data_IF_928418911787
#
_entry.id   IF_928418911787
#
_cell.length_a   1.000
_cell.length_b   1.000
_cell.length_c   1.000
_cell.angle_alpha   90.00
_cell.angle_beta   90.00
_cell.angle_gamma   90.00
#
_symmetry.space_group_name_H-M   'P 1'
#
loop_
_entity.id
_entity.type
_entity.pdbx_description
1 polymer ?
#
# COMPACT_ATOMS: atom_id res chain seq x y z
N UNK A 1 66.64 -55.38 -24.34
CA UNK A 1 65.96 -55.03 -23.36
C UNK A 1 65.76 -53.39 -23.52
N UNK A 2 67.00 -52.45 -24.69
CA UNK A 2 66.74 -51.05 -24.99
C UNK A 2 66.20 -51.02 -26.12
N UNK A 3 64.85 -50.44 -26.20
CA UNK A 3 64.57 -50.19 -27.67
C UNK A 3 64.85 -48.85 -27.86
N UNK A 4 65.85 -48.53 -29.01
CA UNK A 4 65.52 -47.34 -29.85
C UNK A 4 64.30 -46.16 -29.78
N UNK A 5 64.45 -45.06 -29.39
CA UNK A 5 63.16 -44.00 -29.81
C UNK A 5 63.20 -43.08 -30.60
N UNK A 6 64.79 -42.74 -30.38
CA UNK A 6 65.10 -41.02 -31.40
C UNK A 6 66.81 -41.45 -31.88
N UNK A 7 66.81 -41.15 -33.00
CA UNK A 7 68.24 -40.63 -33.15
C UNK A 7 68.45 -38.99 -32.88
N UNK A 8 69.55 -38.80 -31.98
CA UNK A 8 69.70 -37.04 -31.77
C UNK A 8 71.29 -36.85 -32.74
N UNK A 9 71.61 -35.66 -32.96
CA UNK A 9 72.86 -35.36 -33.63
C UNK A 9 73.91 -35.92 -32.81
N UNK A 10 74.05 -36.00 -31.33
CA UNK A 10 74.81 -36.45 -30.69
C UNK A 10 74.60 -37.34 -29.62
N UNK A 11 73.45 -37.77 -29.60
CA UNK A 11 72.91 -38.78 -28.64
C UNK A 11 71.69 -39.95 -29.43
N UNK A 12 71.68 -41.11 -28.33
CA UNK A 12 70.24 -41.90 -29.03
C UNK A 12 69.26 -41.93 -27.80
N UNK A 13 68.29 -42.29 -28.14
CA UNK A 13 67.33 -42.05 -27.08
C UNK A 13 67.07 -43.55 -27.05
N UNK A 14 67.18 -44.35 -26.04
CA UNK A 14 66.24 -45.62 -25.49
C UNK A 14 65.22 -45.58 -24.65
N UNK A 15 64.10 -46.33 -25.01
CA UNK A 15 63.15 -46.65 -24.14
C UNK A 15 63.74 -48.05 -23.55
N UNK A 16 63.26 -48.57 -21.95
CA UNK A 16 62.70 -49.82 -21.30
C UNK A 16 60.86 -49.74 -21.17
N UNK A 17 60.43 -51.56 -21.39
CA UNK A 17 59.32 -51.48 -21.02
C UNK A 17 58.93 -50.71 -19.57
N UNK A 18 59.77 -50.74 -18.52
CA UNK A 18 58.96 -50.18 -17.39
C UNK A 18 59.37 -48.54 -17.19
N UNK A 19 60.10 -48.18 -18.32
CA UNK A 19 59.89 -46.50 -17.78
C UNK A 19 58.80 -46.14 -19.01
N UNK A 20 58.29 -47.01 -20.18
CA UNK A 20 57.61 -46.38 -20.30
C UNK A 20 56.43 -46.68 -20.13
N UNK A 21 55.95 -47.46 -18.91
CA UNK A 21 54.65 -47.69 -18.12
C UNK A 21 54.48 -46.74 -17.43
N UNK A 22 55.77 -46.29 -17.16
CA UNK A 22 55.68 -45.23 -16.02
C UNK A 22 55.46 -43.91 -16.39
N UNK A 23 56.17 -43.60 -17.66
CA UNK A 23 55.57 -42.41 -18.82
C UNK A 23 54.04 -42.46 -18.60
N UNK A 24 53.77 -43.76 -19.19
CA UNK A 24 52.20 -43.15 -19.12
C UNK A 24 51.58 -43.17 -18.05
N UNK A 25 51.79 -43.70 -17.16
CA UNK A 25 51.14 -43.89 -15.99
C UNK A 25 50.88 -42.35 -15.23
N UNK A 26 52.27 -41.33 -15.43
CA UNK A 26 52.41 -40.24 -15.21
C UNK A 26 51.83 -39.23 -15.78
N UNK A 27 51.75 -39.34 -17.41
CA UNK A 27 51.31 -38.39 -18.74
C UNK A 27 49.74 -39.25 -18.17
N UNK A 28 49.25 -39.88 -18.15
CA UNK A 28 47.99 -40.58 -17.98
C UNK A 28 47.16 -40.11 -16.62
N UNK A 29 47.82 -39.82 -16.03
CA UNK A 29 47.20 -39.70 -14.30
C UNK A 29 46.14 -38.80 -14.04
N UNK A 30 46.33 -36.86 -15.20
CA UNK A 30 45.65 -36.09 -14.79
C UNK A 30 44.39 -36.22 -15.53
N UNK A 31 43.67 -37.07 -16.75
CA UNK A 31 43.32 -37.30 -17.43
C UNK A 31 42.55 -38.52 -16.72
N UNK A 32 43.03 -39.39 -16.17
CA UNK A 32 42.10 -40.57 -15.24
C UNK A 32 41.94 -39.96 -14.04
N UNK A 33 42.23 -38.90 -13.39
CA UNK A 33 41.87 -38.21 -12.22
C UNK A 33 40.65 -37.47 -12.80
N UNK A 34 40.76 -36.50 -13.41
CA UNK A 34 39.47 -35.95 -14.38
C UNK A 34 38.46 -36.81 -14.28
N UNK A 35 38.40 -38.17 -15.53
CA UNK A 35 37.77 -38.99 -15.80
C UNK A 35 36.39 -39.65 -14.18
N UNK A 36 38.09 -40.08 -13.73
CA UNK A 36 37.13 -40.76 -11.95
C UNK A 36 35.98 -39.59 -11.54
N UNK A 37 36.89 -38.21 -11.34
CA UNK A 37 36.10 -36.75 -10.86
C UNK A 37 34.86 -36.83 -11.31
N UNK A 38 34.47 -37.54 -12.40
CA UNK A 38 33.54 -36.71 -13.49
C UNK A 38 32.34 -37.70 -13.18
N UNK A 39 32.90 -39.23 -12.86
CA UNK A 39 32.35 -40.62 -12.69
C UNK A 39 31.92 -40.54 -11.29
N UNK A 40 32.84 -39.99 -9.96
CA UNK A 40 31.99 -39.94 -8.90
C UNK A 40 30.91 -38.40 -8.54
N UNK A 41 31.14 -37.39 -9.54
CA UNK A 41 30.22 -36.71 -9.62
C UNK A 41 28.91 -37.30 -10.12
N UNK A 42 28.84 -37.60 -11.11
CA UNK A 42 27.69 -38.23 -12.39
C UNK A 42 27.03 -38.89 -11.18
N UNK A 43 27.84 -40.10 -10.60
CA UNK A 43 26.94 -41.37 -9.63
C UNK A 43 26.39 -40.46 -8.35
N UNK A 44 26.97 -39.40 -7.60
CA UNK A 44 26.22 -38.42 -6.50
C UNK A 44 25.69 -38.01 -6.95
N UNK A 45 25.15 -36.97 -8.12
CA UNK A 45 24.39 -36.14 -8.77
C UNK A 45 23.06 -37.31 -9.24
N UNK A 46 23.35 -38.08 -9.54
CA UNK A 46 22.36 -39.59 -9.98
C UNK A 46 21.33 -39.86 -8.71
N UNK A 47 22.13 -39.87 -7.41
CA UNK A 47 21.70 -40.58 -5.87
C UNK A 47 20.82 -39.50 -5.72
N UNK A 48 21.41 -38.19 -6.05
CA UNK A 48 20.52 -36.90 -5.71
C UNK A 48 19.33 -36.64 -6.37
N UNK A 49 19.73 -37.05 -7.61
CA UNK A 49 18.47 -36.72 -8.25
C UNK A 49 17.27 -37.52 -8.18
N UNK A 50 17.35 -39.37 -7.87
CA UNK A 50 16.88 -40.03 -7.30
C UNK A 50 15.85 -39.80 -6.10
N UNK A 51 15.96 -38.70 -5.59
CA UNK A 51 15.50 -38.61 -4.47
C UNK A 51 14.92 -36.83 -4.00
N UNK A 52 15.17 -36.62 -5.28
CA UNK A 52 14.59 -34.68 -5.28
C UNK A 52 13.19 -34.61 -5.24
N UNK A 53 11.96 -35.11 -5.22
CA UNK A 53 11.28 -35.18 -4.60
C UNK A 53 11.02 -35.05 -3.16
N UNK A 54 11.85 -36.22 -2.80
CA UNK A 54 11.56 -36.34 -1.25
C UNK A 54 12.42 -35.26 -0.67
N UNK A 55 13.53 -34.71 -1.06
CA UNK A 55 14.21 -33.49 -0.59
C UNK A 55 12.94 -31.88 -1.08
N UNK A 56 12.38 -31.99 -1.91
CA UNK A 56 12.05 -30.73 -1.95
C UNK A 56 10.37 -31.05 -1.10
N UNK A 57 10.02 -31.89 -0.76
CA UNK A 57 8.89 -32.43 -0.46
C UNK A 57 9.16 -31.74 1.59
N UNK A 58 10.25 -32.22 1.86
CA UNK A 58 10.88 -31.78 3.04
C UNK A 58 10.77 -30.69 3.31
N UNK A 59 11.60 -30.12 1.99
CA UNK A 59 12.24 -28.44 1.81
C UNK A 59 11.07 -27.78 2.09
N UNK A 60 9.57 -27.68 1.62
CA UNK A 60 8.85 -27.26 1.57
C UNK A 60 8.30 -26.97 2.68
N UNK A 61 8.12 -28.17 3.54
CA UNK A 61 7.48 -28.44 4.91
C UNK A 61 8.16 -28.00 5.86
N UNK A 62 9.69 -27.51 5.79
CA UNK A 62 10.63 -26.62 6.47
C UNK A 62 10.06 -25.30 6.64
N UNK A 63 10.27 -24.62 5.44
CA UNK A 63 9.97 -23.40 4.77
C UNK A 63 8.75 -23.07 5.34
N UNK A 64 7.54 -24.14 5.37
CA UNK A 64 6.19 -23.37 6.34
C UNK A 64 6.45 -23.26 7.78
N UNK A 65 6.99 -24.15 8.28
CA UNK A 65 7.45 -24.38 9.77
C UNK A 65 8.11 -22.63 10.09
N UNK A 66 8.93 -22.60 8.98
CA UNK A 66 10.20 -21.28 9.29
C UNK A 66 9.27 -20.18 9.48
N UNK A 67 7.88 -20.02 8.18
CA UNK A 67 7.74 -18.70 7.94
C UNK A 67 6.69 -18.47 9.46
N UNK A 68 5.86 -19.67 9.87
CA UNK A 68 5.16 -19.71 11.32
C UNK A 68 5.53 -19.50 12.36
N UNK A 69 7.01 -19.56 12.41
CA UNK A 69 7.51 -19.71 13.88
C UNK A 69 7.82 -17.76 13.39
N UNK A 70 8.63 -17.48 12.47
CA UNK A 70 8.67 -16.27 12.50
C UNK A 70 7.22 -15.31 12.58
N UNK A 71 6.16 -15.55 11.98
CA UNK A 71 4.98 -15.05 12.27
C UNK A 71 4.92 -15.10 13.30
N UNK A 72 4.72 -15.93 13.92
CA UNK A 72 4.80 -16.07 15.66
C UNK A 72 5.39 -15.32 16.68
N UNK A 73 6.96 -15.20 16.61
CA UNK A 73 7.44 -14.57 17.09
C UNK A 73 7.46 -13.19 16.99
N UNK A 74 7.32 -12.85 15.73
CA UNK A 74 6.70 -11.43 15.91
C UNK A 74 5.55 -10.79 16.11
N UNK A 75 4.22 -12.07 15.97
CA UNK A 75 2.92 -11.43 17.01
C UNK A 75 3.27 -11.26 18.09
N UNK A 76 4.12 -12.20 18.63
CA UNK A 76 4.15 -12.71 20.21
C UNK A 76 4.79 -11.09 20.93
N UNK A 77 6.04 -10.88 20.10
CA UNK A 77 6.79 -9.28 20.09
C UNK A 77 6.13 -8.12 20.27
N UNK A 78 5.44 -7.98 19.51
CA UNK A 78 4.51 -6.86 19.25
C UNK A 78 2.91 -7.22 19.28
N UNK A 79 2.49 -7.46 20.73
CA UNK A 79 1.41 -7.92 20.66
C UNK A 79 0.21 -7.77 19.36
N UNK A 80 0.64 -9.21 18.71
CA UNK A 80 -0.59 -8.69 17.59
C UNK A 80 -1.49 -9.95 17.91
N UNK A 81 -2.75 -9.52 17.41
CA UNK A 81 -3.77 -10.19 17.66
C UNK A 81 -4.24 -11.40 16.25
N UNK A 82 -4.56 -12.51 16.86
CA UNK A 82 -5.55 -13.51 15.95
C UNK A 82 -6.68 -12.30 14.73
N UNK A 83 -6.73 -12.21 13.47
CA UNK A 83 -8.08 -11.63 13.19
C UNK A 83 -8.90 -12.63 12.68
N UNK A 84 -10.03 -12.47 13.01
CA UNK A 84 -10.85 -13.18 11.88
C UNK A 84 -11.25 -12.72 10.71
N UNK A 85 -11.59 -13.71 9.54
CA UNK A 85 -11.47 -13.59 8.23
C UNK A 85 -13.10 -14.12 7.81
N UNK A 86 -13.31 -13.03 6.99
CA UNK A 86 -15.12 -13.52 6.44
C UNK A 86 -15.23 -12.64 5.38
N UNK A 87 -16.17 -13.47 4.88
CA UNK A 87 -16.86 -13.21 3.01
C UNK A 87 -17.74 -12.23 3.33
N UNK A 88 -18.11 -11.47 4.53
CA UNK A 88 -19.24 -10.82 4.15
C UNK A 88 -18.91 -9.10 4.32
N UNK A 89 -17.32 -9.26 3.20
CA UNK A 89 -17.12 -7.48 2.74
C UNK A 89 -16.71 -6.97 3.77
N UNK A 90 -16.76 -7.38 5.10
CA UNK A 90 -17.05 -6.40 5.98
C UNK A 90 -15.16 -5.71 6.86
N UNK A 91 -14.84 -5.13 7.02
CA UNK A 91 -13.16 -4.54 7.55
C UNK A 91 -14.06 -3.94 8.88
N UNK A 92 -13.42 -4.06 10.08
CA UNK A 92 -13.99 -3.67 11.28
C UNK A 92 -12.64 -4.32 12.39
N UNK A 93 -11.43 -3.27 12.10
CA UNK A 93 -10.63 -3.15 13.35
C UNK A 93 -10.47 -2.17 13.86
N UNK A 94 -10.30 -2.40 15.68
CA UNK A 94 -10.67 -1.99 16.46
C UNK A 94 -9.25 -1.86 16.76
N UNK A 95 -8.66 -0.49 17.58
CA UNK A 95 -7.22 0.20 18.34
C UNK A 95 -6.00 -0.61 17.43
N UNK A 96 -6.54 -0.19 15.94
CA UNK A 96 -5.66 -0.34 14.75
C UNK A 96 -3.81 -0.03 15.32
N UNK A 97 -2.73 -0.17 14.87
CA UNK A 97 -1.91 0.23 14.70
C UNK A 97 -1.04 0.07 13.48
N UNK A 98 0.36 1.23 13.13
CA UNK A 98 0.95 0.86 11.94
C UNK A 98 1.97 0.15 12.24
N UNK A 99 2.23 -0.91 11.80
CA UNK A 99 3.14 -2.41 12.46
C UNK A 99 4.69 -1.21 12.28
N UNK A 100 4.90 -0.51 11.37
CA UNK A 100 6.23 0.19 11.03
C UNK A 100 6.45 1.18 12.15
N UNK A 101 5.48 2.17 11.81
CA UNK A 101 5.48 3.56 12.71
C UNK A 101 5.17 3.49 14.56
N UNK A 102 4.92 2.75 14.48
CA UNK A 102 4.75 2.42 16.18
C UNK A 102 6.09 1.64 16.81
N UNK A 103 6.89 1.03 15.70
CA UNK A 103 8.21 1.16 15.90
C UNK A 103 9.25 1.94 16.10
N UNK A 104 9.02 2.97 15.44
CA UNK A 104 9.71 4.16 15.34
C UNK A 104 9.63 5.47 16.42
N UNK A 105 7.95 5.12 17.43
CA UNK A 105 7.86 5.93 18.16
C UNK A 105 8.54 5.61 19.19
N UNK A 106 9.01 6.28 20.70
CA UNK A 106 8.96 6.16 21.65
C UNK A 106 8.20 5.34 22.16
N UNK A 107 8.19 4.20 23.33
CA UNK A 107 7.19 3.88 23.63
C UNK A 107 5.78 4.19 24.21
N UNK A 108 4.68 3.57 24.15
CA UNK A 108 3.36 4.31 24.29
C UNK A 108 3.11 6.00 23.93
N UNK A 109 3.65 6.05 22.72
CA UNK A 109 3.19 7.16 22.31
C UNK A 109 2.44 7.21 21.00
N UNK A 110 1.94 5.96 20.11
CA UNK A 110 1.20 5.92 19.50
C UNK A 110 -0.45 5.59 19.34
N UNK A 111 -0.65 6.48 18.73
CA UNK A 111 -2.19 6.70 19.12
C UNK A 111 -3.15 5.12 18.43
N UNK A 112 -3.49 4.94 18.45
CA UNK A 112 -4.46 3.68 17.36
C UNK A 112 -5.75 4.03 17.05
N UNK A 113 -5.82 3.79 16.06
CA UNK A 113 -7.46 3.62 15.89
C UNK A 113 -8.23 2.85 14.90
N UNK A 114 -9.35 3.15 15.15
CA UNK A 114 -10.32 2.18 14.59
C UNK A 114 -10.95 2.19 12.80
N UNK A 115 -11.10 1.81 12.27
CA UNK A 115 -11.62 1.53 11.27
C UNK A 115 -12.46 0.74 11.01
N UNK A 116 -13.61 1.39 10.28
CA UNK A 116 -15.04 0.42 10.06
C UNK A 116 -15.54 0.85 8.24
N UNK A 117 -15.60 -0.06 7.18
CA UNK A 117 -15.62 -0.47 6.23
C UNK A 117 -16.78 -1.29 6.30
N UNK A 118 -18.00 -1.25 5.31
CA UNK A 118 -18.84 -2.15 5.01
C UNK A 118 -19.79 -2.12 3.45
N UNK A 119 -20.07 -2.82 2.64
CA UNK A 119 -20.35 -3.10 1.16
C UNK A 119 -21.93 -2.22 1.27
N UNK A 120 -22.62 -1.06 2.65
CA UNK A 120 -23.67 -0.77 2.30
C UNK A 120 -23.81 0.51 2.55
N UNK A 121 -23.35 0.66 4.18
CA UNK A 121 -23.90 2.19 4.80
C UNK A 121 -22.64 2.83 4.99
N UNK A 122 -21.33 2.05 4.89
CA UNK A 122 -20.10 2.87 5.31
C UNK A 122 -19.00 2.29 3.85
N UNK A 123 -19.30 2.48 2.96
CA UNK A 123 -18.29 1.97 1.91
C UNK A 123 -17.02 2.97 1.84
N UNK A 124 -17.43 4.37 1.94
CA UNK A 124 -16.15 5.48 1.25
C UNK A 124 -16.21 6.13 2.87
N UNK A 125 -14.81 6.04 3.53
CA UNK A 125 -14.50 7.38 4.35
C UNK A 125 -13.89 8.15 4.07
N UNK A 126 -14.45 9.77 3.57
CA UNK A 126 -14.04 10.84 3.21
C UNK A 126 -13.00 11.18 4.71
N UNK A 127 -11.64 11.50 4.40
CA UNK A 127 -10.96 12.34 6.07
C UNK A 127 -10.25 13.14 5.85
N UNK A 128 -11.01 13.88 6.58
CA UNK A 128 -10.53 15.52 6.17
C UNK A 128 -9.57 16.09 7.75
N UNK A 129 -8.94 17.16 7.51
CA UNK A 129 -8.03 17.36 8.33
C UNK A 129 -6.60 17.94 7.85
N UNK A 130 -5.79 18.56 8.55
CA UNK A 130 -4.64 19.06 8.53
C UNK A 130 -3.65 18.12 7.79
N UNK A 131 -2.35 18.40 7.06
CA UNK A 131 -1.16 17.24 6.88
C UNK A 131 -0.69 17.51 8.00
N UNK A 132 0.52 16.21 8.06
CA UNK A 132 0.81 15.77 9.19
C UNK A 132 0.17 15.34 10.40
N UNK A 133 -1.15 15.68 10.74
CA UNK A 133 -2.02 14.69 11.65
C UNK A 133 -2.10 13.64 11.65
N UNK A 134 -1.31 12.81 10.62
CA UNK A 134 -1.43 11.63 10.68
C UNK A 134 -2.59 10.53 9.77
N UNK A 135 -3.41 11.42 8.82
CA UNK A 135 -4.51 10.83 8.24
C UNK A 135 -3.66 9.91 6.69
N UNK A 136 -2.52 10.08 6.10
CA UNK A 136 -1.64 9.02 5.94
C UNK A 136 -1.48 8.17 6.25
N UNK A 137 -0.65 8.09 7.51
CA UNK A 137 -0.84 6.78 8.31
C UNK A 137 -1.91 6.02 9.08
N UNK A 138 -2.60 7.03 9.24
CA UNK A 138 -3.73 6.15 9.44
C UNK A 138 -4.45 5.31 8.39
N UNK A 139 -4.54 5.76 6.86
CA UNK A 139 -5.08 4.66 5.92
C UNK A 139 -3.84 3.71 5.33
N UNK A 140 -2.53 4.05 5.66
CA UNK A 140 -1.48 2.91 5.09
C UNK A 140 -1.38 2.09 6.63
N UNK A 141 -1.75 2.36 7.85
CA UNK A 141 -2.00 1.05 8.73
C UNK A 141 -3.48 0.57 8.17
N UNK A 142 -4.55 0.67 7.98
CA UNK A 142 -5.53 -0.24 7.57
C UNK A 142 -4.87 -0.97 6.40
N UNK A 143 -4.80 -0.49 5.15
CA UNK A 143 -4.42 -1.11 4.40
C UNK A 143 -3.09 -2.56 4.68
N UNK A 144 -2.31 -1.95 5.23
CA UNK A 144 -1.28 -3.16 5.93
C UNK A 144 -2.01 -4.07 6.95
N UNK A 145 -2.67 -4.01 7.77
CA UNK A 145 -3.53 -4.81 8.82
C UNK A 145 -4.48 -6.08 7.75
N UNK A 146 -5.13 -5.04 6.57
CA UNK A 146 -5.71 -5.74 6.07
C UNK A 146 -4.91 -7.16 5.11
N UNK A 147 -3.53 -6.75 4.51
CA UNK A 147 -2.70 -7.31 3.68
C UNK A 147 -1.98 -8.55 4.89
N UNK A 148 -1.53 -7.98 6.09
CA UNK A 148 -0.90 -8.86 7.04
C UNK A 148 -2.08 -9.96 7.23
N UNK A 149 -3.52 -9.56 7.57
CA UNK A 149 -4.07 -10.31 8.06
C UNK A 149 -4.65 -11.38 6.37
N UNK A 150 -4.37 -11.44 5.46
CA UNK A 150 -4.75 -12.26 4.28
C UNK A 150 -3.43 -13.06 4.05
N UNK A 151 -2.55 -12.85 3.87
CA UNK A 151 -1.24 -13.22 4.32
C UNK A 151 -1.37 -14.28 5.40
N UNK A 152 -2.40 -14.15 6.12
CA UNK A 152 -2.06 -15.40 7.41
C UNK A 152 -1.22 -15.18 8.84
N UNK A 153 -1.15 -13.48 8.66
CA UNK A 153 -0.44 -13.04 9.81
C UNK A 153 -1.07 -12.84 10.83
N UNK A 154 -1.18 -12.68 12.13
CA UNK A 154 -1.63 -11.87 13.11
C UNK A 154 -1.18 -10.18 13.07
N UNK A 155 -1.98 -9.55 13.11
CA UNK A 155 -2.22 -8.00 13.04
C UNK A 155 -2.10 -7.38 14.41
N UNK A 156 -1.82 -5.86 14.03
CA UNK A 156 -1.04 -4.86 14.99
C UNK A 156 -2.68 -4.37 15.41
N UNK A 157 -3.49 -4.80 16.17
CA UNK A 157 -5.12 -4.60 16.50
C UNK A 157 -5.42 -4.85 17.98
N UNK A 158 -6.34 -4.42 18.64
CA UNK A 158 -7.21 -5.08 19.99
C UNK A 158 -7.79 -6.31 19.40
N UNK A 159 -8.54 -6.10 18.27
CA UNK A 159 -9.78 -6.80 17.39
C UNK A 159 -9.52 -6.04 16.20
N UNK A 160 -9.44 -7.67 15.32
CA UNK A 160 -9.83 -7.60 13.96
C UNK A 160 -10.83 -8.47 12.89
N UNK A 161 -11.84 -7.89 12.46
CA UNK A 161 -12.45 -8.83 11.49
C UNK A 161 -12.79 -7.81 10.23
N UNK A 162 -12.02 -9.16 8.91
CA UNK A 162 -10.70 -8.63 7.57
C UNK A 162 -12.16 -9.47 6.89
N UNK A 163 -12.69 -8.80 5.69
CA UNK A 163 -12.82 -8.87 4.60
C UNK A 163 -12.70 -9.53 4.04
N UNK A 164 -12.58 -10.45 2.85
CA UNK A 164 -11.79 -10.64 1.66
C UNK A 164 -11.50 -9.45 0.88
N UNK A 165 -10.71 -8.87 0.45
CA UNK A 165 -10.57 -8.05 -0.69
C UNK A 165 -9.40 -8.76 -2.17
N UNK A 166 -9.81 -8.43 -3.28
CA UNK A 166 -8.92 -9.42 -4.70
C UNK A 166 -7.52 -8.33 -4.58
N UNK A 167 -7.89 -6.70 -4.37
CA UNK A 167 -6.53 -5.77 -4.35
C UNK A 167 -6.91 -4.86 -3.20
N UNK A 168 -5.61 -4.56 -3.01
CA UNK A 168 -5.36 -3.26 -2.40
C UNK A 168 -4.66 -2.32 -3.72
N UNK A 169 -5.42 -1.36 -3.55
CA UNK A 169 -5.01 0.05 -4.53
C UNK A 169 -4.46 0.93 -3.84
N UNK A 170 -3.51 1.79 -3.63
CA UNK A 170 -2.94 3.02 -2.94
C UNK A 170 -2.66 4.13 -3.65
N UNK A 171 -3.07 5.05 -3.87
CA UNK A 171 -2.28 6.48 -4.21
C UNK A 171 -2.45 7.65 -3.16
N UNK A 172 -1.16 7.64 -2.92
CA UNK A 172 -0.61 8.31 -1.57
C UNK A 172 1.14 8.59 -1.99
N UNK A 173 0.90 10.12 -2.10
CA UNK A 173 1.79 11.17 -2.07
C UNK A 173 2.23 11.12 -3.79
N UNK A 174 2.89 12.71 -4.01
CA UNK A 174 3.59 12.22 -5.41
C UNK A 174 5.45 12.41 -4.99
N UNK A 175 6.00 11.13 -5.70
CA UNK A 175 7.33 11.33 -5.90
C UNK A 175 7.56 11.62 -6.97
N UNK A 176 8.48 13.22 -7.55
CA UNK A 176 8.76 13.67 -8.30
C UNK A 176 9.28 12.71 -9.15
N UNK A 177 8.86 12.02 -10.17
CA UNK A 177 9.40 11.65 -11.49
C UNK A 177 10.35 12.44 -12.34
N UNK A 178 10.90 12.95 -12.19
CA UNK A 178 12.33 13.46 -12.43
C UNK A 178 12.66 13.36 -13.62
N UNK A 179 12.80 12.06 -14.23
CA UNK A 179 13.22 11.43 -14.91
C UNK A 179 12.70 11.09 -16.29
N UNK A 180 10.94 10.60 -15.90
CA UNK A 180 9.97 10.33 -16.80
C UNK A 180 9.44 12.15 -17.61
N UNK A 181 9.65 13.78 -16.82
CA UNK A 181 9.35 14.37 -17.47
C UNK A 181 7.57 15.14 -17.49
N UNK A 182 7.37 14.19 -16.91
CA UNK A 182 5.96 14.63 -16.51
C UNK A 182 5.68 15.72 -15.46
N UNK A 183 4.50 15.94 -15.40
CA UNK A 183 4.41 16.84 -14.57
C UNK A 183 3.19 15.98 -13.01
N UNK A 184 3.69 16.24 -11.77
CA UNK A 184 3.51 14.99 -10.63
C UNK A 184 1.91 15.33 -11.33
N UNK A 185 1.08 16.30 -11.32
CA UNK A 185 -0.60 16.22 -11.92
C UNK A 185 -0.60 14.94 -12.61
N UNK A 186 -0.18 15.12 -13.99
CA UNK A 186 0.04 13.96 -15.10
C UNK A 186 -0.23 12.45 -14.42
N UNK A 187 0.69 12.14 -13.40
CA UNK A 187 1.68 11.05 -12.67
C UNK A 187 0.40 10.84 -11.70
N UNK A 188 0.00 11.57 -11.35
CA UNK A 188 -1.40 11.18 -10.04
C UNK A 188 -3.03 10.95 -11.23
N UNK A 189 -2.65 11.58 -12.35
CA UNK A 189 -4.31 11.33 -13.23
C UNK A 189 -3.99 9.62 -13.80
N UNK A 190 -2.52 9.61 -14.09
CA UNK A 190 -2.39 8.05 -14.65
C UNK A 190 -2.62 7.16 -13.00
N UNK A 191 -2.32 7.20 -12.04
CA UNK A 191 -2.38 5.96 -11.18
C UNK A 191 -3.78 6.05 -10.69
N UNK A 192 -4.84 7.08 -10.85
CA UNK A 192 -5.92 7.29 -10.81
C UNK A 192 -6.85 6.77 -11.57
N UNK A 193 -6.15 7.21 -13.00
CA UNK A 193 -7.41 5.77 -14.00
C UNK A 193 -6.65 4.69 -14.14
N UNK A 194 -5.30 4.09 -14.11
CA UNK A 194 -4.88 2.69 -13.67
C UNK A 194 -5.98 1.94 -12.13
N UNK A 195 -6.42 2.74 -11.24
CA UNK A 195 -7.20 2.20 -9.86
C UNK A 195 -8.68 2.19 -10.31
N UNK A 196 -9.40 2.92 -10.87
CA UNK A 196 -10.57 3.10 -11.55
C UNK A 196 -10.66 2.31 -12.57
N UNK A 197 -9.54 1.82 -13.29
CA UNK A 197 -10.17 0.68 -14.15
C UNK A 197 -9.93 -0.73 -13.97
N UNK A 198 -9.20 -0.87 -13.01
CA UNK A 198 -8.61 -2.22 -12.64
C UNK A 198 -9.08 -2.56 -11.18
N UNK A 199 -9.75 -1.45 -10.42
CA UNK A 199 -10.53 -1.95 -9.37
C UNK A 199 -11.69 -3.13 -9.16
N UNK A 200 -12.16 -3.39 -8.47
CA UNK A 200 -13.27 -4.18 -8.43
C UNK A 200 -14.35 -3.39 -7.55
N UNK A 201 -15.31 -3.85 -7.64
CA UNK A 201 -16.22 -4.15 -5.80
C UNK A 201 -15.42 -4.73 -4.69
N UNK A 202 -14.74 -5.55 -4.96
CA UNK A 202 -14.11 -6.23 -3.50
C UNK A 202 -12.90 -5.55 -2.99
N UNK A 203 -12.65 -4.46 -3.86
CA UNK A 203 -11.61 -3.59 -3.79
C UNK A 203 -11.33 -3.27 -2.30
N UNK A 204 -10.20 -2.75 -1.70
CA UNK A 204 -9.74 -1.88 -0.95
C UNK A 204 -8.52 -0.70 -1.59
N UNK A 205 -9.51 0.69 -1.75
CA UNK A 205 -9.03 2.02 -2.30
C UNK A 205 -8.63 2.49 -1.08
N UNK A 206 -7.15 3.31 -1.35
CA UNK A 206 -6.34 4.14 -0.29
C UNK A 206 -5.63 5.41 -1.26
N UNK A 207 -6.91 6.47 -1.61
CA UNK A 207 -6.64 7.41 -2.01
C UNK A 207 -6.45 8.98 -1.20
N UNK A 208 -5.59 9.20 -1.25
CA UNK A 208 -4.54 10.13 -0.45
C UNK A 208 -4.11 11.90 -1.47
N UNK A 209 -4.96 12.76 -1.10
CA UNK A 209 -5.07 14.31 -1.85
C UNK A 209 -4.52 14.43 -3.38
N UNK A 210 -6.46 13.53 -3.59
CA UNK A 210 -6.62 13.78 -5.30
C UNK A 210 -6.95 15.01 -5.52
N UNK A 211 -6.37 15.39 -6.83
CA UNK A 211 -6.56 16.92 -7.47
C UNK A 211 -5.67 17.50 -6.58
N UNK A 212 -4.51 17.52 -5.82
CA UNK A 212 -3.76 18.46 -5.30
C UNK A 212 -2.58 19.42 -6.43
N UNK A 213 -2.51 18.74 -7.52
CA UNK A 213 -1.66 19.16 -8.59
C UNK A 213 -1.66 20.21 -9.21
N UNK A 214 -3.15 20.48 -9.36
CA UNK A 214 -4.15 21.49 -10.56
C UNK A 214 -4.85 22.69 -9.81
N UNK A 215 -5.41 23.53 -10.45
CA UNK A 215 -6.38 24.43 -9.59
C UNK A 215 -7.31 23.91 -8.97
N UNK A 216 -7.69 24.76 -7.58
CA UNK A 216 -8.41 24.53 -6.91
C UNK A 216 -10.05 23.90 -7.12
N UNK A 217 -10.43 24.66 -8.24
CA UNK A 217 -11.66 24.28 -8.82
C UNK A 217 -11.42 22.77 -9.42
N UNK A 218 -10.40 22.50 -10.38
CA UNK A 218 -10.37 21.39 -11.41
C UNK A 218 -10.28 20.37 -10.60
N UNK A 219 -9.40 20.46 -8.97
CA UNK A 219 -9.37 19.72 -8.45
C UNK A 219 -10.15 18.88 -7.51
N UNK A 220 -10.92 19.72 -6.76
CA UNK A 220 -12.13 19.76 -6.22
C UNK A 220 -13.09 18.77 -6.95
N UNK A 221 -13.36 19.38 -8.92
CA UNK A 221 -14.74 19.02 -9.28
C UNK A 221 -13.70 17.36 -9.63
N UNK A 222 -12.68 17.01 -9.82
CA UNK A 222 -11.80 15.89 -10.29
C UNK A 222 -12.24 14.62 -8.54
N UNK A 223 -11.93 14.94 -7.91
CA UNK A 223 -11.76 14.52 -6.19
C UNK A 223 -13.58 13.75 -6.17
N UNK A 224 -14.67 15.34 -6.38
CA UNK A 224 -15.56 14.77 -6.28
C UNK A 224 -16.22 13.41 -7.09
N UNK A 225 -16.29 14.04 -8.24
CA UNK A 225 -16.53 12.86 -9.79
C UNK A 225 -15.86 11.69 -9.08
N UNK A 226 -14.35 11.60 -9.05
CA UNK A 226 -14.08 9.84 -8.12
C UNK A 226 -15.00 9.76 -7.38
N UNK A 227 -14.92 10.33 -6.23
CA UNK A 227 -16.17 10.00 -5.13
C UNK A 227 -17.12 9.31 -5.90
N UNK A 228 -17.97 9.79 -6.44
CA UNK A 228 -19.23 9.40 -7.05
C UNK A 228 -19.11 8.25 -7.53
N UNK A 229 -18.12 8.13 -8.64
CA UNK A 229 -17.98 6.67 -9.53
C UNK A 229 -17.37 5.85 -8.69
N UNK A 230 -16.61 5.83 -7.47
CA UNK A 230 -16.31 5.04 -6.37
C UNK A 230 -18.21 4.55 -5.84
N UNK A 231 -18.68 5.51 -5.53
CA UNK A 231 -19.81 5.11 -4.84
C UNK A 231 -20.74 4.43 -5.78
N UNK A 232 -20.85 4.50 -6.65
CA UNK A 232 -22.16 3.90 -7.79
C UNK A 232 -21.99 2.31 -7.80
N UNK A 233 -22.79 1.14 -7.19
CA UNK A 233 -22.31 -0.11 -7.32
C UNK A 233 -22.07 -0.46 -9.04
N UNK A 234 -22.91 0.09 -9.72
CA UNK A 234 -23.10 0.02 -11.05
C UNK A 234 -21.52 0.28 -11.87
N UNK A 235 -20.90 1.02 -11.37
CA UNK A 235 -19.51 1.57 -11.76
C UNK A 235 -18.73 1.01 -11.14
N UNK A 236 -18.40 0.72 -9.45
CA UNK A 236 -17.14 -0.03 -9.28
C UNK A 236 -18.03 -0.50 -7.82
N UNK A 237 -17.96 0.46 -7.05
CA UNK A 237 -18.56 0.08 -5.51
C UNK A 237 -17.57 -0.18 -4.58
N UNK A 238 -16.36 0.39 -4.59
CA UNK A 238 -15.18 -0.12 -3.93
C UNK A 238 -14.93 0.13 -2.36
N UNK A 239 -14.92 -0.34 -1.47
CA UNK A 239 -14.29 0.34 0.11
C UNK A 239 -13.32 1.25 -0.61
N UNK A 240 -13.23 2.00 0.24
CA UNK A 240 -12.68 3.77 0.07
C UNK A 240 -12.04 4.20 1.41
N UNK A 241 -11.12 4.09 1.63
CA UNK A 241 -10.13 5.58 2.66
C UNK A 241 -9.50 6.20 1.56
N UNK A 242 -11.05 7.87 2.30
CA UNK A 242 -10.32 8.75 0.75
C UNK A 242 -9.92 10.11 1.80
N UNK A 243 -8.42 10.57 1.97
CA UNK A 243 -8.01 11.60 2.77
C UNK A 243 -7.87 13.10 1.50
N UNK A 244 -8.25 14.16 2.15
CA UNK A 244 -8.62 15.21 1.27
C UNK A 244 -8.26 16.54 1.79
N UNK A 245 -8.30 17.67 1.88
CA UNK A 245 -8.03 18.76 2.09
C UNK A 245 -8.91 19.83 1.52
N UNK A 246 -10.03 19.10 0.66
CA UNK A 246 -11.23 19.91 0.05
C UNK A 246 -12.12 19.58 1.34
N UNK A 247 -12.76 20.45 1.81
CA UNK A 247 -13.87 20.73 3.17
C UNK A 247 -15.11 20.21 2.50
N UNK A 248 -14.87 20.85 1.17
CA UNK A 248 -16.28 20.85 0.34
C UNK A 248 -17.01 19.29 0.17
N UNK A 249 -16.11 18.50 0.16
CA UNK A 249 -16.22 16.83 -0.03
C UNK A 249 -16.85 16.38 1.08
N UNK A 250 -16.98 16.97 2.31
CA UNK A 250 -17.93 16.76 3.25
C UNK A 250 -19.27 16.80 2.88
N UNK A 251 -19.60 17.45 2.09
CA UNK A 251 -20.75 17.66 1.63
C UNK A 251 -21.50 16.31 0.96
N UNK A 252 -20.98 15.42 1.03
CA UNK A 252 -21.04 14.22 0.39
C UNK A 252 -22.00 12.85 1.20
N UNK A 253 -21.59 13.76 2.25
CA UNK A 253 -22.44 12.58 3.29
C UNK A 253 -23.58 12.95 3.24
N UNK A 254 -24.66 12.59 3.88
CA UNK A 254 -26.50 12.33 3.35
C UNK A 254 -26.96 12.83 2.02
N UNK A 255 -25.79 13.11 0.45
CA UNK A 255 -26.00 13.07 -0.36
C UNK A 255 -25.95 11.70 -1.00
N UNK A 256 -24.84 11.27 -0.98
CA UNK A 256 -24.51 9.95 -0.88
C UNK A 256 -24.50 8.99 -0.02
N UNK A 257 -25.59 7.92 -0.27
CA UNK A 257 -26.27 6.85 1.10
C UNK A 257 -24.92 6.70 1.78
N UNK A 258 -23.56 5.79 1.13
CA UNK A 258 -22.68 5.13 1.33
C UNK A 258 -21.53 5.82 1.96
N UNK A 259 -21.11 7.39 1.87
CA UNK A 259 -20.29 7.63 2.67
C UNK A 259 -20.04 8.35 3.34
N UNK A 260 -19.03 8.58 4.51
CA UNK A 260 -19.38 8.88 5.36
C UNK A 260 -18.21 9.75 5.81
N UNK A 261 -17.80 11.08 6.83
CA UNK A 261 -17.32 11.92 7.16
C UNK A 261 -16.34 11.53 8.60
N UNK A 262 -15.26 11.55 8.06
CA UNK A 262 -14.21 11.52 9.49
C UNK A 262 -13.38 12.74 9.39
N UNK A 263 -12.63 13.12 10.70
CA UNK A 263 -11.74 14.25 10.74
C UNK A 263 -10.53 13.82 11.77
N UNK A 264 -9.54 14.53 11.59
CA UNK A 264 -8.46 14.11 12.54
C UNK A 264 -8.76 15.20 13.96
N UNK A 265 -9.25 14.81 14.91
CA UNK A 265 -9.41 15.34 16.16
C UNK A 265 -8.19 16.21 16.52
N UNK A 266 -8.33 16.93 16.99
CA UNK A 266 -7.54 18.59 17.04
C UNK A 266 -7.83 19.54 18.53
N UNK A 267 -7.27 19.28 19.32
CA UNK A 267 -7.49 20.03 20.87
C UNK A 267 -6.99 21.66 20.48
N UNK A 268 -7.58 22.59 20.57
CA UNK A 268 -7.40 24.29 20.72
C UNK A 268 -6.84 24.56 22.08
N UNK A 269 -5.91 25.11 21.92
CA UNK A 269 -5.29 25.79 23.13
C UNK A 269 -4.84 27.17 23.26
N UNK A 270 -6.02 28.16 23.10
CA UNK A 270 -5.82 29.36 22.47
C UNK A 270 -5.49 29.61 21.15
N UNK A 271 -4.48 30.09 20.80
CA UNK A 271 -3.60 30.62 19.59
C UNK A 271 -3.17 29.24 18.95
N UNK A 272 -3.02 28.23 19.82
CA UNK A 272 -2.41 27.11 19.81
C UNK A 272 -3.15 25.51 19.56
N UNK A 273 -2.85 24.47 18.66
CA UNK A 273 -3.46 23.44 18.07
C UNK A 273 -2.48 22.57 18.34
N UNK A 274 -3.23 21.39 19.23
CA UNK A 274 -2.14 19.78 19.27
C UNK A 274 -3.63 19.12 18.07
N UNK A 275 -2.32 17.96 17.57
CA UNK A 275 -3.29 17.17 16.27
C UNK A 275 -3.18 15.49 17.44
N UNK A 276 -4.62 15.92 18.18
CA UNK A 276 -4.69 13.90 18.79
C UNK A 276 -4.23 12.82 18.17
N UNK A 277 -4.43 13.39 16.85
CA UNK A 277 -3.92 11.97 15.93
C UNK A 277 -4.75 10.59 16.04
N UNK A 278 -6.49 10.74 16.91
CA UNK A 278 -7.14 10.29 16.38
C UNK A 278 -8.15 10.84 15.37
N UNK A 279 -8.75 8.92 14.74
CA UNK A 279 -9.95 9.47 13.91
C UNK A 279 -10.82 9.81 14.41
N UNK A 280 -12.03 10.38 14.49
CA UNK A 280 -13.17 10.87 14.85
C UNK A 280 -14.25 10.90 14.21
N UNK A 281 -15.63 10.20 14.02
CA UNK A 281 -16.79 10.94 13.20
C UNK A 281 -17.00 12.44 12.68
N UNK A 282 -17.60 12.89 11.42
CA UNK A 282 -17.54 14.09 11.59
C UNK A 282 -16.69 14.99 10.89
N UNK A 283 -16.87 15.60 9.78
CA UNK A 283 -15.72 17.02 9.09
C UNK A 283 -15.69 17.65 9.76
N UNK A 284 -14.18 18.07 9.26
CA UNK A 284 -13.57 19.35 9.83
C UNK A 284 -13.97 20.61 9.41
N UNK A 285 -14.46 21.34 10.25
CA UNK A 285 -15.29 22.59 9.99
C UNK A 285 -14.17 24.14 9.86
N UNK A 286 -12.86 23.56 10.10
CA UNK A 286 -12.53 24.75 9.85
C UNK A 286 -10.36 24.15 8.85
N UNK A 287 -9.95 24.56 8.58
CA UNK A 287 -8.82 24.96 7.52
C UNK A 287 -7.60 24.82 8.87
N UNK A 288 -6.45 24.23 9.19
CA UNK A 288 -5.32 24.37 10.33
C UNK A 288 -4.49 25.00 9.78
N UNK A 289 -4.47 24.96 8.11
CA UNK A 289 -2.86 25.80 7.45
C UNK A 289 -2.19 27.10 7.90
N UNK A 290 -2.80 27.66 8.48
CA UNK A 290 -2.42 28.93 8.90
C UNK A 290 -1.28 28.90 10.15
N UNK A 291 -2.00 27.46 11.46
CA UNK A 291 -1.77 26.97 12.80
C UNK A 291 -0.57 26.19 12.29
N UNK A 292 -0.34 25.42 11.63
CA UNK A 292 0.63 24.69 10.90
C UNK A 292 1.78 25.36 10.28
N UNK A 293 1.44 26.56 9.59
CA UNK A 293 2.75 27.44 9.51
C UNK A 293 2.93 28.03 10.60
N UNK A 294 2.33 28.67 11.59
CA UNK A 294 2.83 29.20 13.20
C UNK A 294 3.93 28.45 13.48
N UNK A 295 3.11 26.79 13.61
CA UNK A 295 4.23 26.00 14.35
C UNK A 295 5.15 25.71 13.40
N UNK A 296 5.57 24.97 12.26
CA UNK A 296 6.92 25.45 11.50
C UNK A 296 7.97 26.72 11.76
N UNK A 297 7.49 27.90 12.47
CA UNK A 297 8.46 28.76 12.81
C UNK A 297 8.31 30.03 11.51
N UNK A 298 6.89 29.93 10.87
CA UNK A 298 6.76 31.05 9.83
C UNK A 298 6.61 32.61 10.72
N UNK A 299 7.57 33.76 10.22
CA UNK A 299 7.29 34.89 11.06
C UNK A 299 6.09 35.24 11.47
N UNK A 300 5.50 35.76 12.51
CA UNK A 300 4.54 36.24 13.01
C UNK A 300 3.66 37.33 12.42
N UNK A 301 4.41 38.18 11.51
CA UNK A 301 3.99 39.21 10.81
C UNK A 301 2.95 38.84 8.96
N UNK A 302 3.25 37.33 8.90
CA UNK A 302 2.96 36.65 7.98
C UNK A 302 2.18 35.86 8.29
N UNK A 303 1.96 35.41 9.87
CA UNK A 303 0.82 34.74 9.99
C UNK A 303 -0.48 35.57 10.30
N UNK A 304 -0.03 36.83 11.36
CA UNK A 304 -1.19 38.15 11.14
C UNK A 304 -1.54 38.22 9.90
N UNK A 305 -0.71 38.71 9.17
CA UNK A 305 -1.73 39.32 7.58
C UNK A 305 -2.54 37.88 6.83
N UNK A 306 -1.69 36.84 7.08
CA UNK A 306 -3.00 35.13 6.63
C UNK A 306 -3.84 35.31 7.13
N UNK A 307 -4.14 35.36 8.39
CA UNK A 307 -5.52 35.37 9.05
C UNK A 307 -6.24 36.15 8.41
N UNK A 308 -6.10 37.82 8.43
CA UNK A 308 -6.21 38.47 8.11
C UNK A 308 -7.23 38.61 6.16
N UNK A 309 -6.47 37.77 5.51
CA UNK A 309 -6.73 37.67 4.27
C UNK A 309 -7.62 36.23 4.19
N UNK A 310 -7.52 35.40 5.29
CA UNK A 310 -8.56 34.26 5.56
C UNK A 310 -9.81 34.80 5.44
N UNK A 311 -9.95 35.62 6.84
CA UNK A 311 -11.34 36.34 7.12
C UNK A 311 -12.15 36.68 5.83
N UNK A 312 -11.18 37.85 4.95
CA UNK A 312 -11.76 38.40 3.34
C UNK A 312 -12.13 37.15 2.39
N UNK A 313 -11.37 36.38 2.86
CA UNK A 313 -11.75 35.38 1.36
C UNK A 313 -12.76 34.34 2.36
N UNK A 314 -13.10 34.16 3.72
CA UNK A 314 -14.31 33.59 3.97
C UNK A 314 -15.73 33.40 3.98
N UNK A 315 -15.94 34.59 2.53
CA UNK A 315 -17.15 35.00 2.75
C UNK A 315 -17.92 33.97 1.47
N UNK A 316 -18.75 33.46 2.09
CA UNK A 316 -20.10 32.92 1.22
C UNK A 316 -20.00 32.04 0.51
N UNK A 317 -18.85 32.56 -0.58
CA UNK A 317 -19.41 32.53 -2.44
C UNK A 317 -18.94 30.90 -2.56
N UNK A 318 -18.27 30.27 -1.83
CA UNK A 318 -17.71 28.70 -2.05
C UNK A 318 -18.62 27.96 -2.04
N UNK A 319 -18.59 27.48 -0.50
CA UNK A 319 -19.76 27.06 -0.09
C UNK A 319 -21.21 26.93 -0.72
N UNK A 320 -21.62 27.95 -0.68
CA UNK A 320 -23.19 28.60 -1.42
C UNK A 320 -23.33 27.99 -2.69
N UNK A 321 -22.36 27.90 -3.35
CA UNK A 321 -22.16 27.49 -5.00
C UNK A 321 -22.12 26.05 -4.79
N UNK A 322 -20.97 25.22 -4.32
CA UNK A 322 -21.20 23.82 -3.89
C UNK A 322 -22.64 23.07 -3.51
N UNK A 323 -23.00 24.09 -2.64
CA UNK A 323 -24.37 23.66 -2.19
C UNK A 323 -25.26 23.26 -2.88
N UNK A 324 -25.63 24.61 -3.84
CA UNK A 324 -26.56 24.62 -5.12
C UNK A 324 -25.98 24.01 -6.33
N UNK A 325 -24.83 23.27 -6.71
CA UNK A 325 -24.36 22.14 -7.75
C UNK A 325 -24.84 21.08 -7.12
N UNK A 326 -25.43 21.00 -5.90
CA UNK A 326 -25.25 19.29 -5.42
C UNK A 326 -26.63 19.26 -4.66
N UNK A 327 -27.60 20.03 -4.94
CA UNK A 327 -28.84 20.14 -5.05
C UNK A 327 -29.01 20.19 -6.48
N UNK A 328 -29.39 20.55 -7.38
CA UNK A 328 -29.60 20.93 -8.67
C UNK A 328 -29.48 19.20 -8.69
N UNK A 329 -28.41 18.47 -9.07
CA UNK A 329 -28.59 17.38 -9.25
C UNK A 329 -29.41 16.02 -8.69
N UNK A 330 -29.66 17.04 -7.52
CA UNK A 330 -30.87 15.85 -6.70
C UNK A 330 -32.45 15.75 -7.07
N UNK A 331 -32.59 17.03 -8.25
CA UNK A 331 -33.18 17.44 -8.67
C UNK A 331 -33.22 17.09 -10.51
N UNK A 332 -32.31 16.96 -10.46
CA UNK A 332 -32.30 16.30 -12.23
C UNK A 332 -32.58 13.96 -11.95
N UNK A 333 -32.07 14.17 -10.88
CA UNK A 333 -32.07 12.17 -10.57
C UNK A 333 -33.99 12.51 -10.38
N UNK A 334 -34.27 13.19 -10.02
CA UNK A 334 -36.16 13.18 -9.48
C UNK A 334 -36.68 13.30 -10.36
N UNK A 335 -36.41 14.15 -11.35
CA UNK A 335 -37.14 14.40 -12.77
C UNK A 335 -37.05 13.41 -13.68
N UNK A 336 -35.91 12.39 -13.63
CA UNK A 336 -35.42 11.13 -14.62
C UNK A 336 -36.26 10.11 -13.99
N UNK A 337 -36.26 9.74 -12.84
CA UNK A 337 -36.99 8.67 -11.99
C UNK A 337 -38.78 9.13 -12.67
N UNK A 338 -39.13 10.23 -12.57
CA UNK A 338 -40.29 10.62 -12.87
C UNK A 338 -40.86 10.40 -13.97
N UNK A 339 -40.20 10.89 -15.19
CA UNK A 339 -40.21 10.41 -16.72
C UNK A 339 -39.75 9.55 -17.21
N UNK A 340 -39.54 8.37 -16.29
CA UNK A 340 -39.35 6.55 -16.64
C UNK A 340 -40.52 5.89 -15.87
N UNK A 341 -41.37 7.43 -15.03
CA UNK A 341 -43.11 6.07 -14.21
C UNK A 341 -44.21 6.66 -15.39
N UNK A 342 -43.53 8.27 -16.33
CA UNK A 342 -44.79 8.58 -17.25
C UNK A 342 -44.46 8.14 -18.97
N UNK A 343 -43.44 6.83 -18.88
CA UNK A 343 -43.34 6.39 -20.38
C UNK A 343 -43.82 4.93 -20.49
N UNK A 344 -44.51 4.27 -19.10
CA UNK A 344 -45.18 3.22 -19.03
C UNK A 344 -46.69 2.81 -18.50
N UNK A 345 -47.35 4.08 -18.92
CA UNK A 345 -48.79 3.94 -19.22
C UNK A 345 -49.39 4.21 -20.46
#
# INVERSE_FOLDING_TARGET
>A
YYTRKQTLANAERYIIPELKELEDTILGAEDKLYALEYEIYCDVRNQIAAQVERIQTTAKAIAKVDVFASLALVAERSNYVRPKINEQGVIDIKDGRHPVVEKMIPNDMFISNDTYLDDKKQRISIITGPNMAGKSTYMRQAALIVLMAQLGSFVPASSANIGLVDRIFTRVGASDDLASGQSTFMVEMTEVANILRNATSKSLLILDEIGRGTSTFDGLSIAWAVVEYISDNKLLGAKTLFATHYHELTELEGKIHNVNNYCIAVKEKGDDIVFLRKIVKGGADKSYGIQVAKLAGVPDVVITRAKEIVEELSDEDITTRVSEIASREKEQKKKQKTKKYDEVD
#
